data_IF_847752034201
#
_entry.id   IF_847752034201
#
_cell.length_a   1.000
_cell.length_b   1.000
_cell.length_c   1.000
_cell.angle_alpha   90.00
_cell.angle_beta   90.00
_cell.angle_gamma   90.00
#
_symmetry.space_group_name_H-M   'P 1'
#
loop_
_entity.id
_entity.type
_entity.pdbx_description
1 polymer ?
#
# COMPACT_ATOMS: atom_id res chain seq x y z
N UNK A 1 2.10 -19.16 -2.16
CA UNK A 1 0.92 -19.20 -1.86
C UNK A 1 -0.05 -20.35 -1.45
N UNK A 2 -0.69 -20.33 -0.39
CA UNK A 2 -1.76 -21.30 0.39
C UNK A 2 -2.98 -20.89 -0.22
N UNK A 3 -3.82 -21.52 -0.48
CA UNK A 3 -5.12 -21.50 -0.28
C UNK A 3 -5.74 -20.49 1.00
N UNK A 4 -5.04 -20.95 2.12
CA UNK A 4 -5.06 -20.25 3.55
C UNK A 4 -4.85 -19.00 3.27
N UNK A 5 -3.92 -18.26 2.65
CA UNK A 5 -3.52 -17.27 2.62
C UNK A 5 -4.59 -16.29 2.02
N UNK A 6 -4.64 -16.75 0.87
CA UNK A 6 -5.80 -16.56 0.01
C UNK A 6 -6.89 -15.97 0.15
N UNK A 7 -7.39 -16.60 0.89
CA UNK A 7 -8.89 -16.72 1.82
C UNK A 7 -8.66 -15.42 2.49
N UNK A 8 -7.62 -14.95 3.63
CA UNK A 8 -7.06 -14.50 4.53
C UNK A 8 -7.02 -12.31 3.69
N UNK A 9 -6.18 -12.78 2.61
CA UNK A 9 -6.53 -11.76 1.82
C UNK A 9 -7.20 -11.22 0.97
N UNK A 10 -8.28 -12.02 0.85
CA UNK A 10 -9.53 -11.71 0.34
C UNK A 10 -10.59 -10.55 1.35
N UNK A 11 -10.74 -11.74 2.98
CA UNK A 11 -11.19 -11.46 3.94
C UNK A 11 -10.67 -9.76 4.49
N UNK A 12 -9.39 -9.57 4.08
CA UNK A 12 -8.80 -8.06 4.45
C UNK A 12 -9.17 -7.39 3.96
N UNK A 13 -9.34 -7.90 2.01
CA UNK A 13 -9.54 -6.62 0.88
C UNK A 13 -11.18 -6.37 1.16
N UNK A 14 -11.90 -6.71 2.23
CA UNK A 14 -13.27 -6.64 2.04
C UNK A 14 -14.53 -7.39 1.15
N UNK A 15 -13.68 -8.49 0.51
CA UNK A 15 -14.59 -9.57 -0.23
C UNK A 15 -15.24 -10.05 0.44
N UNK A 16 -16.86 -10.59 0.03
CA UNK A 16 -17.99 -11.20 0.51
C UNK A 16 -17.54 -12.35 0.94
N UNK A 17 -17.81 -13.24 1.67
CA UNK A 17 -17.77 -14.37 2.17
C UNK A 17 -18.52 -15.61 1.12
N UNK A 18 -19.21 -15.00 0.33
CA UNK A 18 -19.84 -15.81 -0.89
C UNK A 18 -19.26 -15.77 -2.19
N UNK A 19 -18.21 -14.69 -2.29
CA UNK A 19 -17.36 -14.76 -3.23
C UNK A 19 -16.55 -15.47 -3.37
N UNK A 20 -15.84 -15.06 -1.54
CA UNK A 20 -14.60 -15.77 -1.23
C UNK A 20 -14.65 -17.37 -1.49
N UNK A 21 -16.01 -17.82 -1.50
CA UNK A 21 -16.32 -19.03 -1.40
C UNK A 21 -16.31 -19.36 -2.66
N UNK A 22 -16.94 -19.07 -3.60
CA UNK A 22 -17.04 -19.49 -4.99
C UNK A 22 -15.44 -18.98 -5.77
N UNK A 23 -14.95 -18.49 -5.60
CA UNK A 23 -13.29 -18.39 -5.90
C UNK A 23 -12.33 -19.24 -5.05
N UNK A 24 -12.63 -19.45 -4.40
CA UNK A 24 -11.69 -20.84 -3.41
C UNK A 24 -12.40 -21.94 -4.03
N UNK A 25 -13.45 -22.20 -4.70
CA UNK A 25 -13.78 -23.57 -5.19
C UNK A 25 -13.16 -23.32 -6.62
N UNK A 26 -13.35 -22.14 -7.50
CA UNK A 26 -12.46 -22.25 -8.70
C UNK A 26 -10.89 -22.57 -9.00
N UNK A 27 -10.37 -21.77 -7.75
CA UNK A 27 -9.01 -22.54 -7.27
C UNK A 27 -8.63 -23.63 -7.29
N UNK A 28 -9.67 -24.68 -6.03
CA UNK A 28 -9.22 -25.81 -6.07
C UNK A 28 -9.82 -26.60 -7.04
N UNK A 29 -10.28 -26.39 -8.55
CA UNK A 29 -10.63 -26.84 -9.66
C UNK A 29 -9.87 -26.92 -10.61
N UNK A 30 -9.05 -25.51 -11.02
CA UNK A 30 -8.23 -25.00 -11.67
C UNK A 30 -6.52 -24.83 -11.24
N UNK A 31 -6.43 -24.75 -9.23
CA UNK A 31 -5.17 -24.14 -9.06
C UNK A 31 -5.18 -22.57 -8.77
N UNK A 32 -4.16 -22.61 -8.00
CA UNK A 32 -4.23 -21.31 -7.24
C UNK A 32 -3.41 -20.37 -8.44
N UNK A 33 -4.22 -19.44 -9.15
CA UNK A 33 -3.38 -18.14 -9.59
C UNK A 33 -3.65 -16.97 -9.33
N UNK A 34 -2.89 -15.78 -8.89
CA UNK A 34 -3.29 -14.76 -8.51
C UNK A 34 -4.01 -13.59 -9.54
N UNK A 35 -3.47 -13.57 -11.06
CA UNK A 35 -3.94 -12.95 -11.94
C UNK A 35 -5.56 -13.60 -12.29
N UNK A 36 -5.87 -14.51 -11.94
CA UNK A 36 -7.03 -15.53 -12.49
C UNK A 36 -8.17 -14.98 -11.23
N UNK A 37 -7.76 -15.10 -10.02
CA UNK A 37 -8.07 -14.59 -8.68
C UNK A 37 -8.71 -12.84 -8.99
N UNK A 38 -7.78 -12.24 -9.08
CA UNK A 38 -7.86 -10.98 -9.07
C UNK A 38 -9.05 -10.59 -10.63
N UNK A 39 -8.95 -11.06 -11.54
CA UNK A 39 -9.79 -10.87 -12.69
C UNK A 39 -10.94 -11.17 -12.54
N UNK A 40 -11.30 -12.47 -11.38
CA UNK A 40 -13.09 -13.08 -10.90
C UNK A 40 -13.07 -11.65 -9.85
N UNK A 41 -12.64 -11.02 -8.60
CA UNK A 41 -12.63 -10.11 -7.55
C UNK A 41 -12.96 -8.91 -8.75
N UNK A 42 -12.31 -8.43 -9.69
CA UNK A 42 -12.53 -7.40 -10.51
C UNK A 42 -14.10 -7.39 -11.67
N UNK A 43 -14.26 -8.70 -11.62
CA UNK A 43 -15.30 -9.15 -12.62
C UNK A 43 -16.33 -8.51 -11.39
N UNK A 44 -16.80 -8.78 -10.18
CA UNK A 44 -17.12 -8.70 -9.06
C UNK A 44 -16.99 -7.09 -8.65
N UNK A 45 -16.26 -6.69 -8.95
CA UNK A 45 -16.37 -4.80 -8.81
C UNK A 45 -15.51 -4.72 -7.46
N UNK A 46 -14.80 -5.64 -7.00
CA UNK A 46 -13.49 -5.89 -6.28
C UNK A 46 -12.37 -4.96 -7.04
N UNK A 47 -11.45 -3.98 -6.12
CA UNK A 47 -10.09 -4.06 -6.81
C UNK A 47 -9.05 -5.36 -6.86
N UNK A 48 -7.83 -5.06 -7.38
CA UNK A 48 -7.35 -6.59 -7.42
C UNK A 48 -6.27 -6.22 -6.12
N UNK A 49 -6.29 -7.41 -5.55
CA UNK A 49 -5.64 -7.56 -4.29
C UNK A 49 -4.13 -8.26 -3.80
N UNK A 50 -3.96 -9.11 -4.98
CA UNK A 50 -2.74 -10.07 -5.33
C UNK A 50 -1.86 -9.93 -6.22
N UNK A 51 -2.35 -8.74 -7.32
CA UNK A 51 -1.50 -8.51 -8.56
C UNK A 51 -1.15 -7.14 -7.93
N UNK A 52 -1.62 -6.58 -7.22
CA UNK A 52 -1.38 -4.94 -7.20
C UNK A 52 0.56 -5.15 -7.01
N UNK A 53 1.30 -4.62 -8.09
CA UNK A 53 2.30 -3.77 -7.76
C UNK A 53 2.50 -3.49 -7.35
N UNK A 54 3.10 -3.54 -5.80
CA UNK A 54 3.89 -2.75 -4.46
C UNK A 54 4.97 -2.05 -5.02
N UNK A 55 5.44 -2.76 -5.77
CA UNK A 55 6.98 -2.48 -6.55
C UNK A 55 7.16 -1.18 -7.11
N UNK A 56 5.76 -0.75 -8.20
CA UNK A 56 5.83 0.24 -8.90
C UNK A 56 5.51 1.52 -7.98
N UNK A 57 5.28 1.73 -6.42
CA UNK A 57 5.08 2.34 -5.85
C UNK A 57 6.71 2.58 -4.44
N UNK A 58 7.43 2.01 -5.15
CA UNK A 58 8.80 2.42 -4.54
C UNK A 58 9.63 3.64 -5.02
N UNK A 59 8.73 4.73 -5.87
CA UNK A 59 9.39 5.76 -6.69
C UNK A 59 9.22 7.08 -5.52
N UNK A 60 8.99 6.55 -4.52
CA UNK A 60 8.48 8.23 -4.02
C UNK A 60 10.16 7.91 -2.28
N UNK A 61 11.15 7.18 -2.66
CA UNK A 61 12.22 7.52 -2.13
C UNK A 61 13.26 8.87 -2.43
N UNK A 62 12.86 9.49 -3.16
CA UNK A 62 13.60 10.63 -3.82
C UNK A 62 13.15 11.98 -2.71
N UNK A 63 13.52 11.72 -1.47
CA UNK A 63 13.72 12.89 -0.49
C UNK A 63 15.00 12.92 0.68
N UNK A 64 15.83 12.54 -0.24
CA UNK A 64 17.08 12.38 0.71
C UNK A 64 17.88 13.37 0.19
N UNK A 65 18.24 14.72 -0.11
CA UNK A 65 18.76 15.43 1.22
C UNK A 65 18.82 16.56 0.62
N UNK A 66 17.70 17.99 1.36
CA UNK A 66 18.36 19.30 1.18
C UNK A 66 18.38 19.74 2.75
N UNK A 67 19.29 19.32 3.42
CA UNK A 67 19.58 20.30 4.51
C UNK A 67 20.53 21.52 4.29
N UNK A 68 19.86 22.42 3.96
CA UNK A 68 20.41 23.38 3.74
C UNK A 68 20.04 24.51 4.74
N UNK A 69 20.66 24.05 6.26
CA UNK A 69 20.51 24.55 7.19
C UNK A 69 21.60 25.89 7.28
N UNK A 70 20.89 27.14 7.30
CA UNK A 70 21.91 28.26 7.60
C UNK A 70 21.23 28.58 8.83
N UNK A 71 22.47 28.66 9.31
CA UNK A 71 22.37 29.28 10.92
C UNK A 71 21.93 30.46 11.26
N UNK A 72 20.84 31.07 11.23
CA UNK A 72 20.68 32.25 10.58
C UNK A 72 21.09 33.35 12.38
N UNK A 73 22.10 33.68 12.48
CA UNK A 73 22.94 34.69 12.77
C UNK A 73 21.69 35.35 14.03
N UNK A 74 21.90 34.74 15.06
CA UNK A 74 21.35 35.68 16.09
C UNK A 74 21.79 36.99 15.88
N UNK A 75 20.70 37.72 15.87
CA UNK A 75 21.28 39.23 16.12
C UNK A 75 21.76 39.80 17.99
N UNK A 76 23.11 40.29 17.81
CA UNK A 76 23.39 41.00 19.28
C UNK A 76 22.03 42.16 19.77
N UNK A 77 21.44 41.44 20.59
CA UNK A 77 20.38 42.74 21.34
C UNK A 77 21.57 43.33 22.22
N UNK A 78 20.93 44.55 21.09
CA UNK A 78 22.19 46.14 21.65
C UNK A 78 21.02 46.92 22.61
N UNK A 79 21.29 46.29 24.08
CA UNK A 79 20.56 47.32 25.25
C UNK A 79 21.31 48.35 24.74
N UNK A 80 20.68 49.57 24.35
CA UNK A 80 20.51 51.15 24.90
C UNK A 80 19.66 51.47 25.71
N UNK A 81 19.96 51.17 26.76
CA UNK A 81 19.15 52.13 27.86
C UNK A 81 20.16 53.32 28.53
N UNK A 82 19.25 54.75 28.62
CA UNK A 82 19.97 55.98 28.01
C UNK A 82 19.68 56.32 29.98
N UNK A 83 20.55 56.79 30.13
CA UNK A 83 20.50 57.33 31.98
C UNK A 83 21.69 58.80 31.81
#
# INVERSE_FOLDING_TARGET
>A
MQISDVRLEMEMGGVDKADIAEIMDLCKSKGLNSEMIDDELVKRGYEKIFTVDYDAYDDYDDWEDEDGYTPVEKFPHKHHFSE
#
